data_IF_927179857326
#
_entry.id   IF_927179857326
#
_cell.length_a   1.000
_cell.length_b   1.000
_cell.length_c   1.000
_cell.angle_alpha   90.00
_cell.angle_beta   90.00
_cell.angle_gamma   90.00
#
_symmetry.space_group_name_H-M   'P 1'
#
loop_
_entity.id
_entity.type
_entity.pdbx_description
1 polymer ?
#
# COMPACT_ATOMS: atom_id res chain seq x y z
N UNK A 1 6.34 -19.92 1.50
CA UNK A 1 5.06 -19.62 0.78
C UNK A 1 4.53 -19.61 -0.06
N UNK A 2 5.51 -20.16 -1.34
CA UNK A 2 4.34 -20.46 -2.54
C UNK A 2 5.86 -21.60 -3.16
N UNK A 3 5.29 -22.51 -3.28
CA UNK A 3 6.37 -23.98 -3.87
C UNK A 3 6.14 -24.00 -5.44
N UNK A 4 7.53 -23.82 -6.10
CA UNK A 4 7.03 -23.95 -7.90
C UNK A 4 7.56 -25.12 -8.17
N UNK A 5 6.92 -25.81 -8.61
CA UNK A 5 7.80 -27.57 -9.03
C UNK A 5 8.48 -27.63 -10.32
N UNK A 6 9.43 -27.54 -10.79
CA UNK A 6 10.77 -27.71 -11.54
C UNK A 6 10.34 -28.77 -12.32
N UNK A 7 8.94 -29.37 -12.43
CA UNK A 7 8.25 -30.58 -13.51
C UNK A 7 7.27 -29.96 -13.89
N UNK A 8 6.74 -28.60 -13.41
CA UNK A 8 5.76 -28.01 -14.20
C UNK A 8 5.63 -28.02 -16.17
N UNK A 9 4.61 -28.16 -16.44
CA UNK A 9 4.42 -27.28 -17.84
C UNK A 9 4.39 -25.88 -17.80
N UNK A 10 4.90 -25.49 -19.22
CA UNK A 10 4.52 -23.90 -19.29
C UNK A 10 3.11 -23.35 -19.08
N UNK A 11 1.93 -23.99 -19.27
CA UNK A 11 0.69 -24.18 -18.84
C UNK A 11 0.21 -23.78 -17.57
N UNK A 12 1.19 -24.21 -16.42
CA UNK A 12 1.18 -24.26 -15.22
C UNK A 12 1.92 -22.89 -14.75
N UNK A 13 3.10 -22.98 -14.74
CA UNK A 13 3.64 -21.77 -14.69
C UNK A 13 3.23 -20.30 -15.21
N UNK A 14 2.00 -20.46 -16.44
CA UNK A 14 1.50 -19.20 -16.63
C UNK A 14 0.47 -18.87 -15.77
N UNK A 15 -0.20 -20.42 -15.77
CA UNK A 15 -1.23 -20.24 -14.25
C UNK A 15 -1.15 -19.55 -13.39
N UNK A 16 0.39 -19.92 -12.96
CA UNK A 16 0.76 -19.89 -11.45
C UNK A 16 0.85 -18.45 -11.19
N UNK A 17 1.57 -17.64 -12.63
CA UNK A 17 2.06 -16.77 -12.45
C UNK A 17 0.54 -15.49 -12.49
N UNK A 18 -0.25 -15.78 -13.11
CA UNK A 18 -1.86 -15.39 -13.25
C UNK A 18 -2.39 -15.17 -11.62
N UNK A 19 -2.14 -16.38 -11.35
CA UNK A 19 -2.76 -16.29 -9.84
C UNK A 19 -1.91 -15.49 -8.57
N UNK A 20 -0.22 -15.14 -8.99
CA UNK A 20 -0.14 -14.04 -7.77
C UNK A 20 -0.06 -12.67 -8.58
N UNK A 21 -0.38 -12.69 -9.55
CA UNK A 21 -0.59 -11.27 -9.94
C UNK A 21 -2.08 -10.63 -9.11
N UNK A 22 -3.06 -11.89 -9.33
CA UNK A 22 -4.46 -11.68 -8.89
C UNK A 22 -4.00 -11.63 -7.24
N UNK A 23 -3.25 -11.98 -6.59
CA UNK A 23 -2.63 -11.61 -4.73
C UNK A 23 -2.34 -10.29 -4.60
N UNK A 24 -0.86 -10.26 -5.83
CA UNK A 24 -0.42 -9.09 -5.33
C UNK A 24 -1.41 -7.67 -6.10
N UNK A 25 -2.30 -7.67 -6.89
CA UNK A 25 -3.37 -6.50 -7.14
C UNK A 25 -4.13 -6.80 -5.56
N UNK A 26 -4.96 -7.82 -5.23
CA UNK A 26 -5.74 -7.79 -4.02
C UNK A 26 -4.91 -7.26 -2.79
N UNK A 27 -3.48 -7.69 -2.46
CA UNK A 27 -2.88 -6.96 -1.58
C UNK A 27 -2.42 -5.47 -1.59
N UNK A 28 -2.07 -4.87 -2.80
CA UNK A 28 -2.68 -3.43 -3.39
C UNK A 28 -3.59 -2.88 -3.21
N UNK A 29 -4.77 -3.34 -3.28
CA UNK A 29 -5.83 -2.91 -2.95
C UNK A 29 -6.01 -2.75 -1.53
N UNK A 30 -5.96 -3.36 -0.45
CA UNK A 30 -5.89 -3.33 0.37
C UNK A 30 -5.46 -2.68 1.24
N UNK A 31 -3.37 -2.38 0.47
CA UNK A 31 -2.77 -1.48 1.05
C UNK A 31 -3.38 0.34 0.96
N UNK A 32 -3.67 0.78 -0.20
CA UNK A 32 -4.78 1.41 -0.91
C UNK A 32 -5.53 1.88 0.20
N UNK A 33 -6.77 1.17 0.67
CA UNK A 33 -7.82 1.27 1.26
C UNK A 33 -7.04 1.38 2.99
N UNK A 34 -6.29 0.96 3.45
CA UNK A 34 -5.42 1.43 4.96
C UNK A 34 -4.93 2.20 4.98
N UNK A 35 -4.55 2.67 3.49
CA UNK A 35 -3.32 3.90 4.04
C UNK A 35 -4.65 5.01 3.63
N UNK A 36 -5.76 4.91 2.90
CA UNK A 36 -6.83 6.35 3.07
C UNK A 36 -7.46 6.37 4.68
N UNK A 37 -7.78 4.84 5.11
CA UNK A 37 -8.17 4.83 6.82
C UNK A 37 -7.18 5.42 7.48
N UNK A 38 -5.83 5.59 7.50
CA UNK A 38 -4.77 5.67 7.92
C UNK A 38 -4.68 7.55 8.03
N UNK A 39 -4.87 7.95 6.79
CA UNK A 39 -4.75 9.31 6.53
C UNK A 39 -6.16 10.04 7.24
N UNK A 40 -7.18 9.26 7.18
CA UNK A 40 -8.24 10.01 8.06
C UNK A 40 -8.38 10.12 9.24
N UNK A 41 -7.62 8.96 9.97
CA UNK A 41 -7.49 8.76 11.28
C UNK A 41 -6.40 9.88 11.65
N UNK A 42 -5.33 10.14 10.82
CA UNK A 42 -4.21 10.90 10.85
C UNK A 42 -5.12 12.50 11.02
N UNK A 43 -5.65 13.00 10.12
CA UNK A 43 -6.15 14.21 10.01
C UNK A 43 -7.27 14.42 11.42
N UNK A 44 -8.33 13.40 11.30
CA UNK A 44 -9.00 13.43 12.56
C UNK A 44 -8.34 13.77 14.18
N UNK A 45 -7.23 13.02 14.18
CA UNK A 45 -6.41 13.05 15.60
C UNK A 45 -5.83 14.45 15.16
N UNK A 46 -5.24 15.14 14.36
CA UNK A 46 -4.93 16.19 14.18
C UNK A 46 -5.48 17.29 14.68
N UNK A 47 -7.01 17.46 13.93
CA UNK A 47 -8.21 18.15 13.93
C UNK A 47 -8.40 18.40 15.46
N UNK A 48 -8.76 17.00 16.00
CA UNK A 48 -8.52 17.40 17.71
C UNK A 48 -8.03 17.70 18.75
N UNK A 49 -6.90 17.55 18.24
CA UNK A 49 -5.42 18.71 18.86
C UNK A 49 -5.21 19.66 18.56
N UNK A 50 -6.29 20.34 17.90
CA UNK A 50 -6.50 21.88 17.52
C UNK A 50 -4.96 22.06 16.53
N UNK A 51 -4.52 21.15 16.05
CA UNK A 51 -3.36 21.32 14.43
C UNK A 51 -4.15 22.18 13.51
N UNK A 52 -3.30 23.36 12.86
CA UNK A 52 -3.73 23.92 12.28
C UNK A 52 -3.87 23.36 11.09
N UNK A 53 -4.95 23.71 10.20
CA UNK A 53 -4.73 23.05 9.08
C UNK A 53 -4.11 22.71 7.94
N UNK A 54 -3.30 23.84 7.85
CA UNK A 54 -2.00 24.17 7.08
C UNK A 54 -0.77 23.87 7.55
N UNK A 55 -0.93 22.27 8.54
CA UNK A 55 0.31 21.87 9.03
C UNK A 55 -0.06 20.25 9.28
N UNK A 56 -1.00 20.32 9.34
CA UNK A 56 -1.93 18.55 8.68
C UNK A 56 -1.26 17.66 7.84
N UNK A 57 -1.18 16.56 8.59
CA UNK A 57 -0.69 15.38 7.60
C UNK A 57 0.82 15.29 7.62
N UNK A 58 1.54 16.24 7.91
CA UNK A 58 2.93 16.57 7.96
C UNK A 58 3.55 15.17 8.06
N UNK A 59 4.49 14.45 7.14
CA UNK A 59 5.34 13.20 7.17
C UNK A 59 4.19 12.14 7.18
N UNK A 60 3.49 12.33 7.07
CA UNK A 60 2.51 10.69 6.64
C UNK A 60 3.12 10.46 5.22
N UNK A 61 2.94 11.03 4.37
CA UNK A 61 3.79 10.46 3.08
C UNK A 61 4.52 9.34 3.36
N UNK A 62 6.04 9.64 3.86
CA UNK A 62 7.13 9.01 4.20
C UNK A 62 7.06 7.95 5.05
N UNK A 63 5.72 8.10 5.88
CA UNK A 63 5.34 7.20 6.90
C UNK A 63 4.57 5.80 5.94
N UNK A 64 4.23 6.29 4.96
CA UNK A 64 3.28 5.36 4.51
C UNK A 64 4.14 4.81 3.58
N UNK A 65 4.96 5.40 2.54
CA UNK A 65 6.18 4.70 1.78
C UNK A 65 7.40 3.53 2.87
N UNK A 66 7.29 4.14 3.85
CA UNK A 66 8.38 2.99 4.50
C UNK A 66 7.41 2.20 4.78
N UNK A 67 6.14 1.84 5.68
CA UNK A 67 5.40 1.50 5.84
C UNK A 67 4.98 -0.10 5.07
N UNK A 68 5.37 0.57 3.29
CA UNK A 68 5.05 -0.25 2.12
C UNK A 68 6.49 -1.06 1.72
N UNK A 69 7.76 -0.28 2.60
CA UNK A 69 8.96 -0.65 2.25
C UNK A 69 9.61 -0.75 0.60
N UNK A 70 8.83 1.47 0.56
CA UNK A 70 9.57 1.75 -0.57
C UNK A 70 10.14 3.10 -0.27
N UNK A 71 10.84 3.62 -1.40
CA UNK A 71 11.74 4.99 -1.20
C UNK A 71 10.71 6.36 -0.87
N UNK A 72 10.53 7.08 0.20
CA UNK A 72 9.89 8.14 0.80
C UNK A 72 9.15 8.73 -0.07
N UNK A 73 10.06 9.47 -1.07
CA UNK A 73 9.53 9.78 -2.09
C UNK A 73 7.81 9.27 -2.66
N UNK A 74 8.06 8.34 -2.91
CA UNK A 74 6.87 7.25 -3.47
C UNK A 74 5.37 6.99 -2.53
N UNK A 75 5.73 7.65 -1.23
CA UNK A 75 4.87 8.40 -0.18
C UNK A 75 3.47 9.07 -0.94
N UNK A 76 3.81 9.68 -1.28
CA UNK A 76 2.70 10.61 -2.66
C UNK A 76 1.77 10.20 -2.92
N UNK A 77 2.37 9.07 -4.02
CA UNK A 77 1.93 8.61 -5.03
C UNK A 77 0.75 7.19 -4.34
N UNK A 78 1.36 6.58 -3.19
CA UNK A 78 0.68 5.75 -2.41
C UNK A 78 -0.50 6.68 -1.61
N UNK A 79 -0.24 7.75 -1.08
CA UNK A 79 -1.31 8.64 -0.83
C UNK A 79 -2.33 8.99 -1.89
N UNK A 80 -2.00 9.02 -3.25
CA UNK A 80 -2.63 9.51 -4.00
C UNK A 80 -3.43 8.26 -4.87
N UNK A 81 -2.82 7.39 -4.55
CA UNK A 81 -3.90 5.76 -5.41
C UNK A 81 -4.68 5.24 -3.93
N UNK A 82 -5.26 5.62 -2.59
CA UNK A 82 -5.83 5.97 -1.57
C UNK A 82 -6.89 6.41 -1.59
#
# INVERSE_FOLDING_TARGET
>A
MFDIDSAASEAQLRAAVERFERLKSAAAAAQARATALWAAKRQAAEEAAGVRAAKRGKGLASEVALARQDAPVKGNQHLGFA
#
